data_IF_137002332228
#
_entry.id   IF_137002332228
#
_cell.length_a   1.000
_cell.length_b   1.000
_cell.length_c   1.000
_cell.angle_alpha   90.00
_cell.angle_beta   90.00
_cell.angle_gamma   90.00
#
_symmetry.space_group_name_H-M   'P 1'
#
loop_
_entity.id
_entity.type
_entity.pdbx_description
1 polymer ?
#
# COMPACT_ATOMS: atom_id res chain seq x y z
N UNK A 1 11.62 -31.53 5.21
CA UNK A 1 11.02 -31.00 4.17
C UNK A 1 11.28 -29.66 3.73
N UNK A 2 11.19 -29.48 2.19
CA UNK A 2 12.02 -27.94 1.38
C UNK A 2 10.72 -27.05 1.78
N UNK A 3 9.69 -26.79 2.72
CA UNK A 3 9.22 -26.48 2.32
C UNK A 3 8.74 -25.18 3.75
N UNK A 4 7.99 -24.26 3.50
CA UNK A 4 7.35 -23.69 4.78
C UNK A 4 5.88 -24.15 4.73
N UNK A 5 5.28 -24.41 6.44
CA UNK A 5 3.96 -24.55 6.53
C UNK A 5 2.94 -23.50 5.85
N UNK A 6 1.94 -23.66 5.30
CA UNK A 6 0.42 -22.73 5.12
C UNK A 6 0.25 -22.07 6.22
N UNK A 7 0.73 -20.52 5.73
CA UNK A 7 -0.30 -19.68 7.14
C UNK A 7 -1.48 -19.47 6.60
N UNK A 8 -2.60 -19.51 7.80
CA UNK A 8 -4.05 -19.44 7.58
C UNK A 8 -4.04 -17.86 8.53
N UNK A 9 -4.50 -17.51 7.30
CA UNK A 9 -5.01 -15.95 7.50
C UNK A 9 -5.95 -15.67 8.12
N UNK A 10 -6.07 -14.18 8.94
CA UNK A 10 -6.84 -14.00 9.69
C UNK A 10 -8.28 -13.30 8.82
N UNK A 11 -9.42 -12.93 9.42
CA UNK A 11 -10.71 -12.34 8.86
C UNK A 11 -11.07 -11.30 9.72
N UNK A 12 -10.83 -10.05 9.49
CA UNK A 12 -10.61 -9.06 10.52
C UNK A 12 -12.28 -8.94 10.80
N UNK A 13 -12.69 -8.64 11.86
CA UNK A 13 -14.64 -8.43 12.13
C UNK A 13 -15.15 -7.90 11.20
N UNK A 14 -14.34 -6.44 10.67
CA UNK A 14 -15.31 -6.13 9.51
C UNK A 14 -15.30 -6.82 8.12
N UNK A 15 -14.38 -7.64 7.96
CA UNK A 15 -14.68 -8.58 6.57
C UNK A 15 -15.70 -10.06 7.04
N UNK A 16 -15.87 -10.07 7.89
CA UNK A 16 -16.50 -11.80 8.28
C UNK A 16 -17.88 -11.67 7.77
N UNK A 17 -18.27 -12.87 7.31
CA UNK A 17 -19.15 -13.06 6.16
C UNK A 17 -20.36 -12.44 6.15
N UNK A 18 -21.13 -12.03 7.49
CA UNK A 18 -22.16 -11.52 7.73
C UNK A 18 -22.43 -10.17 8.41
N UNK A 19 -20.63 -9.31 7.78
CA UNK A 19 -20.35 -8.36 8.49
C UNK A 19 -21.17 -7.61 7.35
N UNK A 20 -21.79 -6.15 7.84
CA UNK A 20 -21.60 -4.94 6.55
C UNK A 20 -20.59 -4.19 6.50
N UNK A 21 -19.95 -4.01 5.27
CA UNK A 21 -18.58 -3.86 5.23
C UNK A 21 -18.55 -2.35 5.06
N UNK A 22 -19.49 -2.25 4.38
CA UNK A 22 -19.80 -0.33 4.29
C UNK A 22 -20.35 0.39 5.66
N UNK A 23 -20.58 -0.16 6.80
CA UNK A 23 -21.16 0.34 7.72
C UNK A 23 -19.98 -0.01 8.53
N UNK A 24 -18.87 -0.74 8.79
CA UNK A 24 -17.55 -0.76 9.53
C UNK A 24 -16.75 0.48 8.83
N UNK A 25 -16.52 0.47 7.20
CA UNK A 25 -15.91 1.54 6.75
C UNK A 25 -16.58 3.28 6.92
N UNK A 26 -17.52 3.05 7.18
CA UNK A 26 -18.43 4.60 7.44
C UNK A 26 -17.93 4.70 8.98
N UNK A 27 -17.77 3.87 9.56
CA UNK A 27 -17.90 3.89 11.35
C UNK A 27 -16.25 4.66 11.45
N UNK A 28 -15.09 4.09 10.93
CA UNK A 28 -13.79 4.48 10.56
C UNK A 28 -13.40 3.61 9.70
N UNK A 29 -11.77 3.76 9.21
CA UNK A 29 -11.21 3.22 8.61
C UNK A 29 -10.91 1.94 8.46
N UNK A 30 -10.43 1.12 7.65
CA UNK A 30 -10.18 -0.29 7.78
C UNK A 30 -8.78 -0.46 7.56
N UNK A 31 -7.99 -1.39 7.81
CA UNK A 31 -6.56 -1.64 7.09
C UNK A 31 -6.75 -3.13 7.82
N UNK A 32 -6.28 -3.70 6.03
CA UNK A 32 -5.60 -5.26 6.18
C UNK A 32 -3.90 -5.02 5.72
N UNK A 33 -3.42 -6.06 6.17
CA UNK A 33 -2.09 -6.94 5.82
C UNK A 33 -1.98 -8.20 5.40
N UNK A 34 -1.57 -8.48 4.03
CA UNK A 34 -1.59 -9.59 3.68
C UNK A 34 -0.02 -9.77 3.79
N UNK A 35 -0.18 -11.35 3.45
CA UNK A 35 -1.09 -12.47 3.78
C UNK A 35 -0.96 -13.08 5.49
N UNK A 36 -1.01 -12.30 6.00
CA UNK A 36 -1.34 -11.55 7.79
C UNK A 36 -3.19 -12.02 7.69
N UNK A 37 -3.46 -11.01 6.88
CA UNK A 37 -5.06 -10.74 6.57
C UNK A 37 -5.37 -11.55 5.57
N UNK A 38 -6.57 -12.26 5.56
CA UNK A 38 -7.51 -12.95 4.36
C UNK A 38 -7.60 -11.45 2.70
N UNK A 39 -6.65 -12.26 1.78
CA UNK A 39 -7.20 -11.16 0.32
C UNK A 39 -9.09 -11.72 0.28
N UNK A 40 -8.67 -12.13 0.53
CA UNK A 40 -10.71 -12.47 1.08
C UNK A 40 -11.18 -11.09 1.95
N UNK A 41 -10.92 -10.50 2.52
CA UNK A 41 -11.43 -9.02 2.85
C UNK A 41 -11.82 -8.06 1.70
N UNK A 42 -10.91 -7.71 0.78
CA UNK A 42 -10.46 -7.20 -0.89
C UNK A 42 -12.51 -7.94 -1.28
N UNK A 43 -12.28 -8.96 -1.26
CA UNK A 43 -13.06 -10.04 -2.24
C UNK A 43 -14.42 -9.66 -1.68
N UNK A 44 -14.61 -9.72 -0.37
CA UNK A 44 -15.83 -9.43 0.30
C UNK A 44 -16.51 -8.34 0.17
N UNK A 45 -15.57 -6.60 -0.04
CA UNK A 45 -15.84 -5.52 -0.20
C UNK A 45 -16.36 -5.67 -1.89
N UNK A 46 -15.91 -5.89 -2.33
CA UNK A 46 -16.17 -6.22 -3.47
C UNK A 46 -17.68 -6.89 -4.36
N UNK A 47 -17.82 -8.13 -3.41
CA UNK A 47 -19.04 -8.84 -3.71
C UNK A 47 -20.04 -8.05 -3.02
N UNK A 48 -19.77 -7.42 -1.63
CA UNK A 48 -21.08 -6.51 -1.39
C UNK A 48 -21.47 -5.35 -1.92
N UNK A 49 -20.15 -4.90 -2.99
CA UNK A 49 -20.53 -3.53 -3.80
C UNK A 49 -21.47 -4.09 -4.99
N UNK A 50 -21.11 -5.37 -5.26
CA UNK A 50 -21.94 -6.31 -6.40
C UNK A 50 -22.97 -6.48 -6.43
N UNK A 51 -23.37 -6.75 -5.00
CA UNK A 51 -24.89 -7.72 -4.57
C UNK A 51 -25.76 -6.27 -3.82
N UNK A 52 -24.98 -5.23 -3.35
CA UNK A 52 -25.84 -4.36 -2.53
C UNK A 52 -26.74 -3.66 -3.89
N UNK A 53 -28.21 -3.45 -3.58
CA UNK A 53 -28.71 -2.57 -4.37
C UNK A 53 -28.53 -1.32 -4.56
N UNK A 54 -28.33 -0.53 -3.53
CA UNK A 54 -27.76 0.99 -3.18
C UNK A 54 -26.38 1.30 -3.92
N UNK A 55 -25.20 0.40 -4.22
CA UNK A 55 -24.35 0.39 -5.31
C UNK A 55 -24.82 0.77 -6.68
N UNK A 56 -24.46 2.17 -7.08
CA UNK A 56 -24.86 2.58 -8.30
C UNK A 56 -23.47 2.21 -9.41
N UNK A 57 -22.18 2.46 -8.70
CA UNK A 57 -21.14 2.48 -9.49
C UNK A 57 -19.64 1.72 -8.83
N UNK A 58 -18.53 0.96 -9.35
CA UNK A 58 -18.04 0.32 -8.87
C UNK A 58 -16.70 0.77 -10.37
N UNK A 59 -15.77 1.51 -9.98
CA UNK A 59 -14.44 1.91 -10.82
C UNK A 59 -13.29 1.21 -10.33
N UNK A 60 -12.50 0.26 -10.65
CA UNK A 60 -11.26 -0.77 -10.29
C UNK A 60 -10.20 -0.14 -11.45
N UNK A 61 -9.14 -0.37 -10.73
CA UNK A 61 -7.91 -0.74 -11.84
C UNK A 61 -7.47 -1.88 -11.72
N UNK A 62 -7.19 -2.73 -12.83
CA UNK A 62 -6.70 -4.12 -13.16
C UNK A 62 -5.09 -3.97 -13.72
N UNK A 63 -4.43 -4.65 -12.74
CA UNK A 63 -3.10 -4.79 -13.19
C UNK A 63 -2.27 -6.34 -12.65
N UNK A 64 -2.16 -7.30 -13.42
CA UNK A 64 -1.70 -8.45 -13.23
C UNK A 64 -3.10 -9.23 -11.98
N UNK A 65 -4.11 -9.32 -12.88
CA UNK A 65 -5.29 -9.82 -12.02
C UNK A 65 -4.87 -11.47 -11.76
N UNK A 66 -4.06 -12.25 -12.78
CA UNK A 66 -4.16 -13.39 -12.77
C UNK A 66 -5.58 -14.38 -13.71
N UNK A 67 -5.15 -15.47 -14.21
CA UNK A 67 -6.06 -16.33 -14.61
C UNK A 67 -7.49 -16.75 -13.77
N UNK A 68 -8.98 -16.66 -13.94
CA UNK A 68 -9.80 -16.69 -13.17
C UNK A 68 -9.82 -15.53 -11.96
N UNK A 69 -9.47 -14.51 -12.21
CA UNK A 69 -9.82 -13.33 -11.64
C UNK A 69 -10.79 -13.61 -10.55
N UNK A 70 -11.53 -13.58 -9.10
CA UNK A 70 -12.44 -13.53 -8.76
C UNK A 70 -13.02 -12.11 -8.17
N UNK A 71 -11.73 -10.57 -8.54
CA UNK A 71 -12.16 -9.25 -9.08
C UNK A 71 -13.01 -9.09 -10.55
N UNK A 72 -12.53 -9.58 -11.36
CA UNK A 72 -12.67 -9.81 -12.50
C UNK A 72 -14.07 -9.75 -12.30
N UNK A 73 -14.76 -11.20 -11.56
CA UNK A 73 -16.15 -11.88 -11.68
C UNK A 73 -17.04 -11.23 -10.72
N UNK A 74 -16.49 -10.84 -9.92
CA UNK A 74 -17.47 -9.52 -8.73
C UNK A 74 -17.68 -8.09 -9.88
N UNK A 75 -16.89 -7.45 -10.75
CA UNK A 75 -17.11 -6.48 -12.02
C UNK A 75 -18.18 -6.79 -12.68
N UNK A 76 -17.90 -8.22 -12.97
CA UNK A 76 -19.19 -8.74 -14.40
C UNK A 76 -20.75 -8.94 -13.70
N UNK A 77 -20.58 -9.33 -11.99
CA UNK A 77 -21.59 -9.34 -11.25
C UNK A 77 -22.37 -8.07 -11.00
N UNK A 78 -21.53 -7.11 -10.41
CA UNK A 78 -22.26 -5.80 -10.69
C UNK A 78 -22.66 -5.28 -11.95
N UNK A 79 -21.75 -5.60 -13.50
CA UNK A 79 -22.65 -5.26 -13.99
C UNK A 79 -24.12 -5.93 -14.60
N UNK A 80 -24.08 -7.58 -14.71
CA UNK A 80 -25.33 -8.00 -14.72
C UNK A 80 -26.92 -7.29 -14.05
N UNK A 81 -25.95 -6.97 -12.41
CA UNK A 81 -27.22 -6.16 -11.80
C UNK A 81 -27.34 -5.17 -11.90
N UNK A 82 -26.83 -3.98 -13.05
CA UNK A 82 -27.17 -2.78 -13.58
C UNK A 82 -26.58 -2.00 -13.08
N UNK A 83 -25.31 -2.09 -12.66
CA UNK A 83 -24.60 -1.21 -11.99
C UNK A 83 -23.26 -0.60 -13.30
N UNK A 84 -23.12 0.93 -12.98
CA UNK A 84 -22.24 1.31 -13.82
C UNK A 84 -20.76 0.88 -13.52
N UNK A 85 -19.79 0.13 -14.32
CA UNK A 85 -18.85 -0.52 -13.94
C UNK A 85 -17.65 0.25 -14.53
N UNK A 86 -16.65 0.63 -14.46
CA UNK A 86 -15.33 0.84 -15.34
C UNK A 86 -14.22 0.39 -14.59
N UNK A 87 -13.15 -0.38 -15.42
CA UNK A 87 -12.60 -1.04 -15.36
C UNK A 87 -10.92 -0.38 -15.95
N UNK A 88 -9.96 -0.03 -15.22
CA UNK A 88 -8.85 0.38 -16.15
C UNK A 88 -7.73 -0.89 -16.00
N UNK A 89 -7.27 -1.07 -17.26
CA UNK A 89 -6.87 -2.34 -17.83
C UNK A 89 -5.12 -1.72 -17.96
N UNK A 90 -4.23 -2.00 -17.60
CA UNK A 90 -2.49 -2.11 -17.89
C UNK A 90 -2.31 -3.09 -18.47
N UNK A 91 -2.52 -3.00 -20.02
CA UNK A 91 -2.32 -4.19 -20.69
C UNK A 91 -0.73 -4.23 -21.02
N UNK A 92 0.29 -4.23 -20.63
CA UNK A 92 1.79 -3.62 -20.49
C UNK A 92 2.44 -4.60 -19.73
N UNK A 93 1.06 -5.57 -18.65
CA UNK A 93 1.57 -6.38 -17.53
C UNK A 93 2.51 -7.11 -17.75
N UNK A 94 4.25 -7.47 -17.68
CA UNK A 94 5.07 -8.25 -17.90
C UNK A 94 4.89 -9.42 -17.96
N UNK A 95 4.66 -10.58 -18.51
CA UNK A 95 4.10 -12.02 -18.23
C UNK A 95 2.63 -12.19 -18.46
N UNK A 96 1.84 -11.28 -18.36
CA UNK A 96 0.29 -11.58 -18.14
C UNK A 96 -0.73 -10.75 -19.37
N UNK A 97 0.16 -10.15 -20.44
CA UNK A 97 -0.53 -9.49 -21.47
C UNK A 97 -1.56 -10.07 -22.18
N UNK A 98 -1.49 -11.36 -22.35
CA UNK A 98 -2.48 -12.15 -22.89
C UNK A 98 -3.57 -12.09 -22.11
N UNK A 99 -3.38 -12.65 -20.71
CA UNK A 99 -4.23 -12.80 -19.77
C UNK A 99 -5.34 -11.69 -19.60
N UNK A 100 -4.73 -10.16 -19.83
CA UNK A 100 -5.28 -8.87 -19.22
C UNK A 100 -5.84 -8.93 -20.54
N UNK A 101 -5.49 -8.68 -21.51
CA UNK A 101 -6.36 -8.65 -22.74
C UNK A 101 -7.69 -9.13 -22.94
N UNK A 102 -7.64 -10.92 -22.63
CA UNK A 102 -8.96 -11.75 -22.31
C UNK A 102 -9.90 -11.04 -21.57
N UNK A 103 -9.10 -11.16 -20.21
CA UNK A 103 -10.44 -10.35 -19.19
C UNK A 103 -11.13 -8.68 -19.57
N UNK A 104 -10.14 -7.88 -20.16
CA UNK A 104 -10.78 -6.64 -21.01
C UNK A 104 -11.63 -6.99 -21.89
N UNK A 105 -11.73 -7.72 -22.86
CA UNK A 105 -12.47 -8.44 -23.80
C UNK A 105 -13.94 -9.07 -23.45
N UNK A 106 -13.54 -9.47 -21.87
CA UNK A 106 -14.50 -10.33 -21.57
C UNK A 106 -15.82 -9.24 -20.93
N UNK A 107 -15.21 -8.28 -20.02
CA UNK A 107 -15.37 -7.32 -19.20
C UNK A 107 -16.48 -6.56 -20.36
N UNK A 108 -16.20 -6.00 -21.63
CA UNK A 108 -16.20 -5.61 -22.36
C UNK A 108 -17.35 -6.00 -23.16
N UNK A 109 -17.83 -6.99 -23.70
CA UNK A 109 -18.72 -8.14 -23.93
C UNK A 109 -19.61 -8.11 -23.23
N UNK A 110 -19.41 -7.85 -21.42
CA UNK A 110 -20.64 -7.66 -20.60
C UNK A 110 -20.83 -6.21 -19.91
N UNK A 111 -20.61 -5.32 -21.25
CA UNK A 111 -21.11 -4.15 -21.28
C UNK A 111 -20.41 -2.69 -19.69
N UNK A 112 -19.14 -3.68 -19.58
CA UNK A 112 -18.15 -2.91 -18.44
C UNK A 112 -17.65 -1.77 -19.14
N UNK A 113 -17.31 -0.48 -18.58
CA UNK A 113 -16.51 0.38 -19.74
C UNK A 113 -14.94 0.20 -19.36
N UNK A 114 -14.43 -0.40 -20.48
CA UNK A 114 -13.13 -0.79 -20.10
C UNK A 114 -12.18 0.76 -20.75
N UNK A 115 -11.32 0.89 -19.97
CA UNK A 115 -10.22 1.83 -20.54
C UNK A 115 -9.10 0.99 -20.55
N UNK A 116 -8.25 1.10 -21.39
CA UNK A 116 -7.50 1.04 -21.71
C UNK A 116 -6.08 2.30 -21.16
N UNK A 117 -4.66 1.56 -20.26
CA UNK A 117 -4.15 2.70 -19.91
C UNK A 117 -3.24 3.61 -20.91
N UNK A 118 -3.18 4.85 -21.00
CA UNK A 118 -2.43 5.81 -21.53
C UNK A 118 -1.25 5.50 -22.44
N UNK A 119 -1.35 5.85 -23.59
CA UNK A 119 0.59 6.12 -24.11
C UNK A 119 1.29 6.47 -23.34
N UNK A 120 2.30 5.82 -23.39
CA UNK A 120 3.41 6.18 -22.59
C UNK A 120 3.45 6.58 -21.07
N UNK A 121 2.16 6.38 -20.75
CA UNK A 121 1.74 6.30 -19.01
C UNK A 121 1.52 5.01 -18.92
N UNK A 122 2.23 4.25 -17.74
CA UNK A 122 1.94 2.96 -16.97
C UNK A 122 0.84 3.28 -15.79
N UNK A 123 -0.20 2.56 -16.01
CA UNK A 123 -1.04 2.70 -14.80
C UNK A 123 -0.41 1.68 -13.75
N UNK A 124 -0.04 2.09 -12.24
CA UNK A 124 0.45 0.77 -11.64
C UNK A 124 -0.35 1.45 -9.96
N UNK A 125 -1.46 2.14 -9.97
CA UNK A 125 -1.84 2.47 -8.89
C UNK A 125 -2.85 1.38 -8.68
N UNK A 126 -3.33 1.05 -7.76
CA UNK A 126 -4.49 0.23 -6.63
C UNK A 126 -5.43 0.58 -6.24
N UNK A 127 -6.23 0.77 -6.95
CA UNK A 127 -7.55 1.83 -7.06
C UNK A 127 -8.75 0.95 -7.01
N UNK A 128 -9.86 1.00 -5.86
CA UNK A 128 -10.98 0.78 -6.35
C UNK A 128 -12.20 1.78 -5.56
N UNK A 129 -12.52 1.86 -6.20
CA UNK A 129 -13.44 3.29 -6.26
C UNK A 129 -15.57 3.03 -6.21
N UNK A 130 -16.05 2.66 -5.03
CA UNK A 130 -17.22 2.35 -4.85
C UNK A 130 -18.50 3.51 -4.75
N UNK A 131 -19.50 3.69 -5.69
CA UNK A 131 -20.41 4.50 -5.03
C UNK A 131 -21.39 4.43 -4.53
N UNK A 132 -22.17 4.45 -3.27
CA UNK A 132 -23.11 3.97 -2.40
C UNK A 132 -24.57 4.76 -2.55
N UNK A 133 -25.64 5.16 -2.70
CA UNK A 133 -26.60 5.73 -2.58
C UNK A 133 -26.62 5.54 -0.70
N UNK A 134 -26.90 6.39 -0.09
CA UNK A 134 -27.48 6.51 1.41
C UNK A 134 -28.25 7.77 1.60
N UNK A 135 -29.47 7.65 2.45
CA UNK A 135 -30.18 8.87 2.15
C UNK A 135 -30.91 9.30 1.01
N UNK A 136 -30.60 10.49 0.95
CA UNK A 136 -30.17 11.19 -0.19
C UNK A 136 -29.28 11.84 -1.27
N UNK A 137 -28.18 10.89 -0.39
CA UNK A 137 -27.30 11.59 -1.11
C UNK A 137 -26.53 10.31 -1.54
N UNK A 138 -25.12 10.59 -1.99
CA UNK A 138 -23.92 9.56 -2.31
C UNK A 138 -22.70 9.25 -1.33
N UNK A 139 -22.38 8.58 -1.18
CA UNK A 139 -21.59 8.44 -0.59
C UNK A 139 -20.30 7.30 -1.53
N UNK A 140 -19.10 7.93 -1.31
CA UNK A 140 -18.02 7.00 -1.83
C UNK A 140 -16.82 6.45 -0.60
N UNK A 141 -16.95 5.00 -1.26
CA UNK A 141 -15.83 4.38 -0.67
C UNK A 141 -14.75 3.98 -1.36
N UNK A 142 -13.42 3.80 -0.73
CA UNK A 142 -12.83 3.42 -1.54
C UNK A 142 -11.58 2.71 -0.75
N UNK A 143 -10.89 1.92 -1.73
CA UNK A 143 -9.69 0.74 -1.38
C UNK A 143 -8.88 1.50 -2.02
N UNK A 144 -7.32 1.42 -1.31
CA UNK A 144 -6.36 1.66 -1.92
C UNK A 144 -5.22 0.41 -1.35
N UNK A 145 -4.86 0.03 -2.01
CA UNK A 145 -3.70 -1.23 -2.04
C UNK A 145 -1.97 -0.85 -1.97
N UNK A 146 -1.35 -1.19 -1.27
CA UNK A 146 -0.06 -1.30 -1.94
C UNK A 146 0.81 -2.52 -3.18
N UNK A 147 -0.60 -3.44 -3.09
CA UNK A 147 -0.33 -4.92 -4.04
C UNK A 147 -1.37 -5.00 -5.13
N UNK A 148 -1.07 -5.46 -5.55
CA UNK A 148 -2.10 -5.93 -7.31
C UNK A 148 -3.33 -6.60 -6.43
N UNK A 149 -4.29 -6.59 -7.12
CA UNK A 149 -5.38 -7.46 -7.18
C UNK A 149 -5.47 -8.73 -7.36
N UNK A 150 -4.48 -9.48 -6.64
CA UNK A 150 -4.15 -10.54 -7.29
C UNK A 150 -4.40 -11.72 -6.09
N UNK A 151 -5.11 -13.01 -5.97
CA UNK A 151 -5.56 -13.87 -5.04
C UNK A 151 -4.48 -14.81 -4.53
N UNK A 152 -3.77 -15.09 -5.56
CA UNK A 152 -2.44 -16.12 -5.55
C UNK A 152 -1.27 -15.17 -5.01
N UNK A 153 -1.04 -14.24 -5.39
CA UNK A 153 0.34 -13.25 -4.87
C UNK A 153 0.27 -12.50 -3.66
N UNK A 154 -1.10 -12.51 -2.98
CA UNK A 154 -1.46 -11.94 -1.35
C UNK A 154 -1.35 -13.22 -1.18
N UNK A 155 -1.36 -14.24 -0.89
CA UNK A 155 -0.68 -14.96 -0.46
C UNK A 155 0.49 -14.84 0.08
N UNK A 156 1.99 -14.81 -0.61
CA UNK A 156 2.81 -14.74 -0.47
C UNK A 156 3.85 -13.19 -0.11
N UNK A 157 3.17 -12.09 -1.17
CA UNK A 157 3.66 -10.74 -1.18
C UNK A 157 3.14 -10.02 0.37
N UNK A 158 3.82 -9.14 0.88
CA UNK A 158 3.23 -8.64 2.30
C UNK A 158 2.74 -7.01 1.42
N UNK A 159 1.65 -7.16 1.48
CA UNK A 159 0.61 -5.60 0.77
C UNK A 159 -0.68 -5.49 2.13
N UNK A 160 -0.05 -3.71 2.26
CA UNK A 160 -1.13 -2.93 2.89
C UNK A 160 -2.43 -3.11 2.12
N UNK A 161 -3.45 -2.80 2.63
CA UNK A 161 -4.81 -2.50 2.09
C UNK A 161 -5.83 -1.37 2.76
N UNK A 162 -5.92 0.07 2.26
CA UNK A 162 -6.83 1.13 3.16
C UNK A 162 -8.19 0.95 2.77
N UNK A 163 -9.25 0.26 3.40
CA UNK A 163 -10.71 0.96 3.44
C UNK A 163 -10.99 2.67 3.65
N UNK A 164 -11.38 3.51 2.98
CA UNK A 164 -11.93 4.56 3.58
C UNK A 164 -12.97 5.03 2.98
N UNK A 165 -13.84 5.65 3.82
CA UNK A 165 -14.83 6.83 3.40
C UNK A 165 -14.35 8.62 3.38
N UNK A 166 -13.17 8.51 3.69
CA UNK A 166 -12.57 10.08 3.89
C UNK A 166 -12.93 10.87 2.81
N UNK A 167 -13.51 11.73 2.62
CA UNK A 167 -13.97 12.94 1.26
C UNK A 167 -12.98 13.18 0.78
N UNK A 168 -11.48 13.73 1.35
CA UNK A 168 -10.35 14.04 0.60
C UNK A 168 -9.99 13.23 -0.39
N UNK A 169 -9.70 12.01 0.14
CA UNK A 169 -8.96 10.85 -0.28
C UNK A 169 -10.34 10.77 -1.33
N UNK A 170 -11.58 10.10 -1.24
CA UNK A 170 -12.11 9.63 -1.82
C UNK A 170 -12.51 10.56 -3.62
N UNK A 171 -12.59 12.06 -2.68
CA UNK A 171 -12.69 12.81 -4.19
C UNK A 171 -11.61 13.10 -5.22
N UNK A 172 -10.64 12.94 -4.54
CA UNK A 172 -9.27 12.44 -5.34
C UNK A 172 -9.24 11.46 -5.88
N UNK A 173 -9.29 10.21 -5.59
CA UNK A 173 -9.50 9.25 -6.35
C UNK A 173 -10.71 9.18 -7.22
N UNK A 174 -11.71 9.80 -7.47
CA UNK A 174 -13.00 10.00 -8.17
C UNK A 174 -12.07 11.30 -9.24
N UNK A 175 -11.39 11.96 -9.14
CA UNK A 175 -10.70 13.05 -9.91
C UNK A 175 -9.13 12.00 -10.76
N UNK A 176 -8.71 11.26 -9.55
CA UNK A 176 -7.43 10.00 -10.40
C UNK A 176 -8.32 9.22 -11.71
N UNK A 177 -9.63 8.67 -11.25
CA UNK A 177 -10.25 8.29 -12.33
C UNK A 177 -11.02 8.43 -13.32
N UNK A 178 -11.21 9.54 -13.38
CA UNK A 178 -11.49 11.04 -14.28
C UNK A 178 -10.51 10.96 -15.25
N UNK A 179 -9.29 11.51 -15.02
CA UNK A 179 -8.43 11.37 -15.58
C UNK A 179 -7.57 10.42 -16.29
N UNK A 180 -7.84 9.25 -15.59
CA UNK A 180 -7.66 8.02 -16.33
C UNK A 180 -8.11 7.70 -17.40
N UNK A 181 -9.79 8.06 -17.11
CA UNK A 181 -10.80 7.63 -18.42
C UNK A 181 -10.70 8.73 -19.19
N UNK A 182 -9.98 10.19 -19.11
CA UNK A 182 -9.71 10.94 -20.00
C UNK A 182 -10.62 11.93 -20.16
N UNK A 183 -11.47 12.10 -18.85
CA UNK A 183 -12.66 13.05 -18.58
C UNK A 183 -12.47 14.11 -18.19
N UNK A 184 -10.89 14.51 -17.40
CA UNK A 184 -10.56 15.37 -16.63
C UNK A 184 -8.89 15.75 -16.64
N UNK A 185 -8.58 16.80 -16.13
CA UNK A 185 -7.41 16.80 -15.97
C UNK A 185 -7.25 17.69 -14.78
N UNK A 186 -6.63 17.29 -13.65
CA UNK A 186 -6.18 17.46 -12.55
C UNK A 186 -4.89 18.42 -12.64
N UNK A 187 -4.80 19.78 -11.57
CA UNK A 187 -3.63 20.04 -11.27
C UNK A 187 -2.76 19.70 -9.81
N UNK A 188 -3.99 19.84 -8.55
CA UNK A 188 -3.79 19.52 -7.38
C UNK A 188 -4.73 18.33 -6.79
N UNK A 189 -4.01 17.39 -6.38
CA UNK A 189 -4.69 16.81 -5.67
C UNK A 189 -4.73 17.43 -3.78
N UNK A 190 -6.25 16.65 -3.08
CA UNK A 190 -6.35 17.42 -1.47
C UNK A 190 -5.50 17.10 -0.87
N UNK A 191 -5.60 15.10 -0.77
CA UNK A 191 -4.89 14.43 0.26
C UNK A 191 -3.90 13.27 -0.56
N UNK A 192 -3.54 13.26 -1.69
CA UNK A 192 -2.93 12.00 -2.92
C UNK A 192 -2.05 12.71 -3.09
N UNK A 193 -1.32 12.07 -2.94
CA UNK A 193 0.27 12.06 -4.08
C UNK A 193 0.27 11.28 -5.27
N UNK A 194 0.13 12.15 -6.12
CA UNK A 194 -0.14 11.02 -7.55
C UNK A 194 1.09 11.38 -8.90
N UNK A 195 1.97 10.56 -9.01
CA UNK A 195 2.52 10.58 -9.92
C UNK A 195 1.92 10.51 -12.01
N UNK A 196 2.52 11.11 -12.51
CA UNK A 196 4.10 11.64 -12.58
C UNK A 196 4.15 13.51 -12.13
N UNK A 197 3.00 13.73 -11.91
CA UNK A 197 3.38 15.36 -11.82
C UNK A 197 3.97 15.44 -10.44
N UNK A 198 3.04 15.37 -9.23
CA UNK A 198 3.11 15.84 -7.67
C UNK A 198 3.70 14.79 -6.58
N UNK A 199 3.46 13.86 -7.24
CA UNK A 199 4.17 12.69 -5.93
C UNK A 199 5.83 13.39 -5.70
N UNK A 200 6.72 13.11 -6.74
CA UNK A 200 7.69 13.80 -6.40
C UNK A 200 7.77 14.12 -5.61
N UNK A 201 7.05 15.66 -5.81
CA UNK A 201 7.32 17.45 -5.03
C UNK A 201 6.85 17.03 -3.83
N UNK A 202 6.01 16.63 -3.41
CA UNK A 202 5.58 16.05 -1.92
C UNK A 202 6.30 15.14 -1.53
N UNK A 203 6.49 13.85 -1.73
CA UNK A 203 7.86 13.39 -1.34
C UNK A 203 9.20 14.33 -0.89
N UNK A 204 9.83 15.41 -1.57
CA UNK A 204 10.68 16.25 -1.77
C UNK A 204 10.28 17.01 -0.66
N UNK A 205 9.08 17.66 -0.43
CA UNK A 205 8.90 18.51 0.49
C UNK A 205 8.40 18.09 1.53
N UNK A 206 7.92 17.09 2.52
CA UNK A 206 8.26 15.72 3.34
C UNK A 206 9.45 16.08 3.61
N UNK A 207 10.22 15.87 3.21
CA UNK A 207 12.07 15.54 3.34
C UNK A 207 12.31 16.95 3.99
N UNK A 208 12.26 17.91 3.00
CA UNK A 208 12.61 19.04 3.26
C UNK A 208 11.88 19.76 4.82
N UNK A 209 10.62 19.21 4.74
CA UNK A 209 10.05 20.09 6.14
C UNK A 209 10.56 18.79 7.17
N UNK A 210 10.84 17.82 7.50
CA UNK A 210 11.50 16.78 8.47
C UNK A 210 12.93 17.58 8.56
N UNK A 211 13.79 18.05 7.36
CA UNK A 211 15.22 18.87 8.01
C UNK A 211 14.60 20.17 8.72
N UNK A 212 13.72 21.01 7.91
CA UNK A 212 13.38 22.29 8.69
C UNK A 212 13.17 22.12 10.34
N UNK A 213 12.12 20.77 10.40
CA UNK A 213 11.74 20.71 12.14
C UNK A 213 12.90 19.97 12.75
N UNK A 214 13.62 19.51 11.97
CA UNK A 214 14.96 19.06 13.11
C UNK A 214 15.64 19.85 13.47
N UNK A 215 15.79 20.63 12.94
CA UNK A 215 17.02 22.26 13.18
C UNK A 215 16.39 23.22 14.28
N UNK A 216 14.90 23.20 14.10
CA UNK A 216 14.24 24.14 14.77
C UNK A 216 13.72 23.35 16.33
N UNK A 217 13.47 21.89 16.48
CA UNK A 217 12.84 21.26 17.21
C UNK A 217 13.58 20.24 18.02
N UNK A 218 14.42 19.64 16.96
CA UNK A 218 15.05 18.48 17.37
C UNK A 218 14.47 17.37 16.62
N UNK A 219 15.20 16.06 17.24
CA UNK A 219 14.33 14.54 16.92
C UNK A 219 13.74 14.49 15.69
N UNK A 220 14.44 14.74 14.36
CA UNK A 220 13.87 14.35 13.03
C UNK A 220 14.19 12.59 12.65
N UNK A 221 13.16 12.02 12.15
CA UNK A 221 13.09 10.44 12.37
C UNK A 221 12.68 10.83 10.81
N UNK A 222 13.21 10.07 9.81
CA UNK A 222 12.45 9.42 8.57
C UNK A 222 12.36 7.91 8.53
N UNK A 223 11.36 6.86 8.36
CA UNK A 223 11.30 5.55 8.12
C UNK A 223 10.61 5.53 6.76
N UNK A 224 11.91 4.67 5.85
CA UNK A 224 11.08 4.50 4.15
C UNK A 224 11.39 2.64 4.01
N UNK A 225 10.31 2.66 4.05
CA UNK A 225 9.63 0.82 3.63
C UNK A 225 9.63 0.78 2.12
N UNK A 226 10.27 0.30 0.77
CA UNK A 226 9.79 0.54 -0.23
C UNK A 226 10.85 -0.91 -0.81
N UNK A 227 10.14 -1.42 -2.44
CA UNK A 227 11.40 -1.98 -2.95
C UNK A 227 12.47 -1.34 -3.79
N UNK A 228 12.27 -0.54 -3.54
CA UNK A 228 13.50 0.06 -4.79
C UNK A 228 13.78 1.89 -4.29
N UNK A 229 15.03 1.70 -3.78
CA UNK A 229 15.22 3.43 -3.84
C UNK A 229 16.67 4.16 -4.37
N UNK A 230 16.39 4.34 -5.86
CA UNK A 230 16.83 4.55 -6.76
C UNK A 230 17.34 6.12 -7.50
N UNK A 231 16.15 6.95 -6.87
CA UNK A 231 16.15 7.99 -7.44
C UNK A 231 17.14 9.08 -7.00
N UNK A 232 17.76 10.28 -7.90
CA UNK A 232 19.15 10.72 -7.69
C UNK A 232 18.74 11.65 -6.96
N UNK A 233 17.34 12.58 -6.89
CA UNK A 233 16.97 13.69 -6.47
C UNK A 233 16.45 13.28 -4.75
N UNK A 234 15.87 12.09 -4.56
CA UNK A 234 15.42 11.59 -3.38
C UNK A 234 16.46 11.35 -2.41
N UNK A 235 17.96 10.46 -3.05
CA UNK A 235 18.89 10.30 -2.69
C UNK A 235 19.71 11.37 -2.11
N UNK A 236 19.55 12.54 -2.58
CA UNK A 236 20.40 13.89 -2.66
C UNK A 236 19.97 14.27 -1.15
N UNK A 237 18.35 14.19 -1.23
CA UNK A 237 17.64 14.94 -0.23
C UNK A 237 17.60 14.43 0.98
N UNK A 238 17.61 13.36 1.13
CA UNK A 238 18.09 12.34 2.34
C UNK A 238 19.35 12.14 2.57
N UNK A 239 20.75 12.46 2.01
CA UNK A 239 21.90 12.78 2.09
C UNK A 239 21.67 14.01 3.09
N UNK A 240 20.98 15.37 2.34
CA UNK A 240 21.28 16.45 3.05
C UNK A 240 20.35 16.31 4.57
N UNK A 241 19.19 15.82 4.43
CA UNK A 241 18.61 15.45 5.83
C UNK A 241 19.71 14.89 7.04
N UNK A 242 20.27 13.49 6.32
CA UNK A 242 21.12 13.34 7.24
C UNK A 242 22.45 14.04 8.14
N UNK A 243 23.58 14.92 6.82
CA UNK A 243 23.74 15.51 7.34
C UNK A 243 23.54 16.72 8.57
N UNK A 244 22.55 17.06 8.88
CA UNK A 244 21.74 18.11 10.15
C UNK A 244 21.55 17.23 10.85
N UNK A 245 21.46 15.80 11.21
CA UNK A 245 21.53 15.13 12.09
C UNK A 245 20.18 14.00 12.10
N UNK A 246 19.18 13.86 11.06
CA UNK A 246 17.91 13.49 11.02
C UNK A 246 18.31 11.99 10.79
N UNK A 247 17.19 11.21 11.93
CA UNK A 247 17.86 10.05 11.40
C UNK A 247 16.78 9.41 10.76
N UNK A 248 17.46 8.25 9.83
CA UNK A 248 17.05 8.04 8.66
C UNK A 248 16.97 6.34 8.05
N UNK A 249 16.15 5.69 8.54
CA UNK A 249 15.91 4.45 8.60
C UNK A 249 15.20 3.61 7.37
N UNK A 250 16.17 3.01 6.35
CA UNK A 250 15.13 2.39 4.86
C UNK A 250 15.58 0.63 5.16
N UNK A 251 13.88 0.30 4.95
CA UNK A 251 14.01 -1.01 4.58
C UNK A 251 13.52 -1.17 3.14
N UNK A 252 14.47 -1.78 2.58
CA UNK A 252 14.65 -2.14 0.90
C UNK A 252 15.06 -3.12 0.67
N UNK A 253 13.80 -3.67 -0.40
CA UNK A 253 14.13 -4.79 -0.52
C UNK A 253 14.86 -5.21 -1.71
N UNK A 254 14.73 -4.42 -2.93
CA UNK A 254 15.58 -4.68 -4.00
C UNK A 254 16.62 -3.83 -4.07
N UNK A 255 16.69 -2.94 -5.19
CA UNK A 255 17.88 -2.59 -5.69
C UNK A 255 17.58 -0.85 -4.77
N UNK A 256 19.25 -0.59 -4.26
CA UNK A 256 19.17 0.53 -3.07
C UNK A 256 20.46 1.45 -4.05
N UNK A 257 20.09 2.68 -4.72
CA UNK A 257 21.91 3.59 -4.68
C UNK A 257 22.17 4.05 -3.62
N UNK A 258 21.76 4.48 -2.43
CA UNK A 258 21.72 5.32 -1.55
C UNK A 258 22.71 4.20 -0.73
N UNK A 259 23.85 5.00 -0.40
CA UNK A 259 25.12 4.78 0.53
C UNK A 259 24.84 5.11 1.70
N UNK A 260 24.79 4.29 3.21
CA UNK A 260 24.92 4.74 4.45
C UNK A 260 26.11 4.83 4.81
N UNK A 261 25.89 5.40 6.33
CA UNK A 261 27.39 5.43 7.00
C UNK A 261 28.38 5.75 6.35
N UNK A 262 27.95 6.96 5.47
CA UNK A 262 29.41 7.42 4.73
C UNK A 262 29.52 8.79 5.95
N UNK A 263 31.23 9.08 6.29
CA UNK A 263 31.43 10.15 6.97
C UNK A 263 30.96 11.18 6.21
N UNK A 264 30.52 12.12 7.40
CA UNK A 264 29.73 13.91 7.29
C UNK A 264 28.79 13.85 5.81
N UNK A 265 28.29 12.31 5.38
CA UNK A 265 27.34 12.37 4.11
C UNK A 265 26.13 11.63 4.89
N UNK A 266 26.01 10.28 5.37
CA UNK A 266 25.00 9.56 5.37
C UNK A 266 25.32 8.56 6.94
N UNK A 267 25.78 9.40 7.87
CA UNK A 267 26.28 8.92 9.07
C UNK A 267 24.92 8.43 10.13
N UNK A 268 23.78 9.20 9.89
CA UNK A 268 22.19 8.67 10.37
C UNK A 268 21.76 7.97 9.75
N UNK A 269 21.68 7.96 8.77
CA UNK A 269 21.14 6.79 7.24
C UNK A 269 21.32 5.21 8.00
N UNK A 270 20.07 4.23 7.60
CA UNK A 270 20.57 2.98 7.98
C UNK A 270 19.54 2.23 6.81
N UNK A 271 20.43 1.65 6.25
CA UNK A 271 19.69 0.34 4.82
C UNK A 271 19.90 -0.82 5.26
N UNK A 272 18.49 -1.72 5.69
CA UNK A 272 18.37 -3.27 5.46
C UNK A 272 17.27 -3.35 4.19
N UNK A 273 17.69 -4.92 4.46
CA UNK A 273 16.70 -5.53 3.41
C UNK A 273 15.89 -7.23 4.12
N UNK A 274 14.63 -7.24 4.35
CA UNK A 274 14.13 -8.59 4.95
C UNK A 274 14.20 -9.59 4.08
N UNK A 275 14.82 -9.98 4.04
CA UNK A 275 14.66 -11.81 2.94
C UNK A 275 14.21 -13.30 3.38
N UNK A 276 12.72 -13.31 3.35
CA UNK A 276 12.32 -14.64 4.64
C UNK A 276 11.40 -15.41 3.68
N UNK A 277 10.50 -15.73 4.27
CA UNK A 277 9.21 -16.23 3.91
C UNK A 277 8.77 -15.70 2.85
N UNK A 278 8.04 -14.61 3.03
CA UNK A 278 7.37 -13.72 2.33
C UNK A 278 7.93 -12.60 1.52
N UNK A 279 7.51 -12.35 0.80
CA UNK A 279 8.13 -11.29 -0.42
C UNK A 279 7.84 -9.63 -0.02
N UNK A 280 8.66 -9.27 0.74
CA UNK A 280 8.23 -7.99 1.57
C UNK A 280 8.13 -6.85 0.21
N UNK A 281 6.54 -6.51 0.19
CA UNK A 281 6.22 -5.64 -1.38
C UNK A 281 5.56 -4.12 -0.82
N UNK A 282 5.40 -4.13 0.49
CA UNK A 282 4.08 -3.07 0.43
C UNK A 282 5.27 -1.71 1.06
N UNK A 283 4.52 -0.36 0.76
CA UNK A 283 5.38 0.69 0.71
C UNK A 283 4.80 1.51 1.56
N UNK A 284 5.44 2.01 2.69
CA UNK A 284 5.50 2.66 4.13
C UNK A 284 6.49 3.70 3.84
N UNK A 285 5.76 5.13 4.10
CA UNK A 285 6.57 6.29 4.10
C UNK A 285 6.41 7.13 5.13
N UNK A 286 6.73 7.08 6.66
CA UNK A 286 6.45 7.58 7.95
C UNK A 286 7.64 8.81 8.20
N UNK A 287 7.43 10.11 8.78
CA UNK A 287 7.81 11.24 9.06
C UNK A 287 7.87 11.82 10.53
N UNK A 288 8.53 11.89 11.39
CA UNK A 288 8.39 11.97 12.64
C UNK A 288 7.62 13.53 12.63
N UNK A 289 7.35 14.34 11.93
CA UNK A 289 7.17 15.54 11.56
C UNK A 289 7.17 16.69 12.95
N UNK A 290 8.01 16.44 13.66
CA UNK A 290 8.02 17.70 14.82
C UNK A 290 7.30 16.97 15.81
N UNK A 291 6.69 15.58 15.38
CA UNK A 291 5.71 15.13 16.58
C UNK A 291 4.19 14.84 16.37
N UNK A 292 3.76 15.10 15.09
CA UNK A 292 2.55 15.62 14.28
C UNK A 292 2.98 14.39 13.24
N UNK A 293 2.67 12.86 13.62
CA UNK A 293 3.53 11.94 12.66
C UNK A 293 2.41 12.34 10.85
N UNK A 294 3.46 11.78 10.06
CA UNK A 294 2.82 11.40 8.57
C UNK A 294 3.16 10.30 8.43
N UNK A 295 1.80 9.50 7.47
CA UNK A 295 2.35 8.31 7.12
C UNK A 295 1.76 8.01 6.16
N UNK A 296 1.96 7.27 4.79
CA UNK A 296 1.94 7.25 3.36
C UNK A 296 1.92 6.03 3.48
N UNK A 297 1.04 5.41 2.62
CA UNK A 297 1.15 4.20 2.07
C UNK A 297 0.95 3.95 0.10
N UNK A 298 1.16 2.91 -0.32
CA UNK A 298 0.86 3.21 -1.99
C UNK A 298 1.96 2.50 -2.73
N UNK A 299 1.85 2.77 -4.01
CA UNK A 299 2.38 2.22 -5.34
C UNK A 299 3.19 2.35 -5.13
N UNK A 300 3.88 3.64 -5.08
CA UNK A 300 5.06 3.87 -5.58
C UNK A 300 6.28 3.58 -4.90
N UNK A 301 7.30 3.22 -5.78
CA UNK A 301 8.58 3.25 -5.23
C UNK A 301 9.50 4.05 -5.65
N UNK A 302 10.61 4.32 -4.85
CA UNK A 302 11.09 5.59 -5.17
C UNK A 302 12.47 6.15 -6.60
N UNK A 303 11.80 5.42 -6.96
CA UNK A 303 12.63 5.33 -8.77
C UNK A 303 12.20 6.00 -9.70
N UNK A 304 12.50 7.02 -10.50
CA UNK A 304 12.53 8.11 -11.51
C UNK A 304 11.28 7.12 -12.16
N UNK A 305 11.44 6.44 -12.97
CA UNK A 305 10.27 5.86 -13.64
C UNK A 305 9.08 5.58 -13.04
N UNK A 306 9.00 5.58 -11.45
CA UNK A 306 7.87 5.71 -10.69
C UNK A 306 7.49 6.82 -10.41
N UNK A 307 7.84 7.88 -10.37
CA UNK A 307 8.01 9.20 -9.91
C UNK A 307 7.80 9.97 -11.11
N UNK A 308 8.15 9.81 -12.62
CA UNK A 308 7.76 10.65 -13.45
C UNK A 308 7.09 9.24 -14.61
N UNK A 309 7.35 8.44 -14.79
CA UNK A 309 6.54 7.71 -16.22
C UNK A 309 5.51 6.02 -15.58
N UNK A 310 4.88 6.42 -14.37
CA UNK A 310 3.80 6.29 -14.38
C UNK A 310 3.05 6.45 -13.35
N UNK A 311 1.99 5.71 -13.74
CA UNK A 311 0.21 6.71 -12.50
C UNK A 311 0.73 5.66 -11.42
N UNK A 312 1.21 6.28 -10.13
CA UNK A 312 1.33 6.21 -8.91
C UNK A 312 0.54 6.64 -7.85
N UNK A 313 0.11 6.21 -6.94
CA UNK A 313 -0.57 6.90 -5.43
C UNK A 313 -0.05 6.31 -4.59
N UNK A 314 0.40 7.69 -3.45
CA UNK A 314 0.54 7.20 -2.10
C UNK A 314 -0.61 8.43 -1.58
N UNK A 315 -1.26 7.21 -0.39
CA UNK A 315 -2.48 7.93 0.41
C UNK A 315 -1.81 7.89 2.02
N UNK A 316 -2.26 9.16 2.50
CA UNK A 316 -2.06 9.09 3.58
C UNK A 316 -3.14 8.73 5.03
N UNK A 317 -2.32 8.05 5.91
CA UNK A 317 -3.22 7.00 6.78
C UNK A 317 -3.34 8.03 8.26
N UNK A 318 -4.74 8.41 7.77
CA UNK A 318 -5.54 9.36 8.64
C UNK A 318 -5.52 9.48 10.14
N UNK A 319 -6.02 7.78 10.12
CA UNK A 319 -6.48 7.20 11.75
C UNK A 319 -5.13 7.24 12.37
N UNK A 320 -5.04 7.04 13.59
CA UNK A 320 -4.26 7.30 14.43
C UNK A 320 -3.76 6.05 14.95
N UNK A 321 -4.49 5.25 14.97
CA UNK A 321 -4.52 4.05 15.50
C UNK A 321 -3.92 3.26 14.43
N UNK A 322 -4.41 3.50 13.27
CA UNK A 322 -3.59 2.50 12.00
C UNK A 322 -2.49 3.05 12.62
N UNK A 323 -2.08 4.21 11.86
CA UNK A 323 -0.68 4.52 12.36
C UNK A 323 0.37 3.76 13.11
N UNK A 324 -0.30 3.75 14.53
CA UNK A 324 0.18 3.33 15.66
C UNK A 324 0.67 1.90 15.28
N UNK A 325 -0.11 0.98 14.20
CA UNK A 325 -0.67 -0.15 14.47
C UNK A 325 0.58 -0.58 13.34
N UNK A 326 0.79 0.06 12.19
CA UNK A 326 1.51 -0.15 11.15
C UNK A 326 3.26 -0.06 11.58
N UNK A 327 3.19 1.79 12.74
CA UNK A 327 4.67 1.81 12.87
C UNK A 327 5.10 0.15 14.00
N UNK A 328 3.90 -0.22 15.27
CA UNK A 328 4.55 -0.98 15.88
C UNK A 328 4.58 -2.53 15.85
N UNK A 329 3.92 -2.30 14.90
CA UNK A 329 3.37 -3.82 14.78
C UNK A 329 3.73 -4.95 13.27
N UNK A 330 4.61 -3.51 12.05
CA UNK A 330 4.87 -3.94 11.17
C UNK A 330 6.46 -3.48 10.97
N UNK A 331 6.71 -2.12 10.99
CA UNK A 331 7.81 -1.40 10.48
C UNK A 331 8.89 -1.67 12.01
N UNK A 332 8.27 -1.42 13.21
CA UNK A 332 9.47 -1.71 14.26
C UNK A 332 10.04 -3.20 14.32
N UNK A 333 9.34 -4.39 13.85
CA UNK A 333 9.80 -5.75 14.02
C UNK A 333 10.46 -5.87 12.88
N UNK A 334 10.81 -5.25 11.67
CA UNK A 334 11.10 -5.67 10.40
C UNK A 334 12.34 -5.17 10.84
N UNK A 335 12.86 -3.57 11.45
CA UNK A 335 13.84 -3.16 12.41
C UNK A 335 14.84 -3.46 13.43
N UNK A 336 13.61 -4.68 13.85
CA UNK A 336 14.29 -5.64 15.09
C UNK A 336 14.76 -6.92 14.41
N UNK A 337 14.56 -7.21 12.94
CA UNK A 337 15.11 -8.76 12.59
C UNK A 337 16.29 -8.90 12.36
N UNK A 338 16.45 -9.78 13.11
CA UNK A 338 17.97 -10.28 13.41
C UNK A 338 18.61 -11.61 12.62
N UNK A 339 17.58 -12.39 12.05
CA UNK A 339 17.50 -13.71 11.28
C UNK A 339 17.15 -13.91 9.96
N UNK A 340 16.73 -12.82 9.22
CA UNK A 340 16.42 -12.90 7.97
C UNK A 340 16.97 -10.99 7.18
N UNK A 341 17.52 -10.46 8.08
CA UNK A 341 18.13 -9.38 7.72
C UNK A 341 19.01 -9.29 7.03
N UNK A 342 19.34 -7.96 5.90
CA UNK A 342 20.55 -8.04 5.16
C UNK A 342 20.57 -6.33 6.01
N UNK A 343 22.10 -5.92 6.27
CA UNK A 343 21.90 -4.63 6.64
C UNK A 343 23.41 -3.92 5.04
N UNK A 344 22.91 -2.94 5.00
CA UNK A 344 24.11 -2.21 3.89
C UNK A 344 25.38 -1.53 4.43
N UNK A 345 26.39 -2.34 4.02
CA UNK A 345 27.41 -1.09 4.83
C UNK A 345 27.88 -0.14 3.92
N UNK A 346 28.55 0.66 4.07
CA UNK A 346 28.90 2.04 3.54
C UNK A 346 29.78 1.73 2.01
N UNK A 347 30.42 0.84 1.72
CA UNK A 347 31.05 -0.11 0.47
C UNK A 347 29.97 -0.05 -0.79
N UNK A 348 28.66 -0.40 -0.36
CA UNK A 348 27.53 -0.93 -1.22
C UNK A 348 27.43 -2.11 -0.41
N UNK A 349 28.33 -2.95 0.24
CA UNK A 349 28.10 -4.73 0.27
C UNK A 349 27.12 -4.54 1.39
N UNK A 350 26.25 -6.00 1.28
CA UNK A 350 25.31 -6.24 1.98
C UNK A 350 25.70 -7.47 2.97
N UNK A 351 25.46 -7.41 4.13
CA UNK A 351 25.90 -8.33 5.67
C UNK A 351 24.57 -8.97 6.12
N UNK A 352 24.35 -10.12 5.80
CA UNK A 352 22.84 -11.10 6.35
C UNK A 352 23.40 -11.10 8.06
N UNK A 353 22.58 -10.38 8.78
CA UNK A 353 22.45 -10.36 10.37
C UNK A 353 22.42 -11.73 10.97
N UNK A 354 22.78 -12.00 12.07
CA UNK A 354 22.74 -13.34 13.02
C UNK A 354 22.46 -12.88 14.42
N UNK A 355 21.94 -13.74 15.13
CA UNK A 355 21.73 -13.20 17.21
C UNK A 355 23.21 -13.27 17.41
N UNK A 356 23.99 -11.45 18.00
CA UNK A 356 24.53 -11.97 18.83
C UNK A 356 24.74 -13.24 20.06
N UNK A 357 26.06 -13.85 20.48
CA UNK A 357 26.08 -14.59 21.83
C UNK A 357 24.75 -13.92 23.09
N UNK A 358 23.66 -14.67 23.60
CA UNK A 358 23.03 -14.63 24.30
C UNK A 358 21.41 -13.67 23.75
N UNK A 359 21.82 -13.58 22.62
CA UNK A 359 20.51 -12.78 21.78
C UNK A 359 19.24 -13.49 21.09
N UNK A 360 18.54 -13.28 21.82
CA UNK A 360 17.35 -14.20 20.84
C UNK A 360 17.31 -13.99 19.37
N UNK A 361 16.75 -14.85 18.69
CA UNK A 361 16.26 -14.65 17.45
C UNK A 361 15.19 -14.43 16.94
N UNK A 362 14.94 -13.45 16.18
CA UNK A 362 14.23 -12.36 16.41
C UNK A 362 13.43 -12.59 14.64
N UNK A 363 12.48 -13.38 14.51
CA UNK A 363 11.56 -13.02 12.83
C UNK A 363 10.78 -12.67 13.02
N UNK A 364 10.84 -10.65 12.23
CA UNK A 364 9.86 -9.92 11.69
C UNK A 364 8.52 -11.01 11.49
N UNK A 365 8.93 -11.66 10.61
CA UNK A 365 7.77 -11.85 10.02
C UNK A 365 6.65 -13.20 10.27
N UNK A 366 7.49 -14.02 11.41
CA UNK A 366 6.64 -14.58 12.40
C UNK A 366 6.10 -13.75 13.57
N UNK A 367 7.31 -12.86 14.36
CA UNK A 367 6.59 -11.87 15.06
C UNK A 367 5.44 -11.04 15.02
N UNK A 368 5.11 -10.40 13.36
CA UNK A 368 3.60 -10.13 12.90
C UNK A 368 2.68 -10.86 13.54
N UNK A 369 3.26 -12.24 12.38
CA UNK A 369 1.98 -13.51 12.26
C UNK A 369 1.48 -13.79 13.98
N UNK A 370 2.18 -13.71 15.00
CA UNK A 370 1.72 -13.20 16.18
C UNK A 370 0.76 -12.56 16.76
N UNK A 371 1.50 -11.26 16.52
CA UNK A 371 0.84 -9.93 16.75
C UNK A 371 -0.83 -10.20 16.78
N UNK A 372 -0.65 -10.13 15.30
CA UNK A 372 -2.38 -10.08 14.24
C UNK A 372 -3.01 -11.07 14.53
N UNK A 373 -2.46 -12.82 14.98
CA UNK A 373 -3.69 -13.37 15.80
C UNK A 373 -3.79 -13.05 17.46
N UNK A 374 -3.24 -12.46 17.94
CA UNK A 374 -3.37 -12.60 19.21
C UNK A 374 -4.54 -11.26 19.30
N UNK A 375 -4.50 -9.79 18.29
CA UNK A 375 -5.74 -9.21 18.34
C UNK A 375 -6.74 -9.80 18.28
N UNK A 376 -7.18 -10.99 16.86
CA UNK A 376 -8.39 -10.99 16.99
C UNK A 376 -8.94 -11.81 18.21
N UNK A 377 -7.74 -12.74 18.97
CA UNK A 377 -8.29 -13.49 20.21
C UNK A 377 -8.98 -12.49 21.23
N UNK A 378 -8.56 -11.24 21.44
CA UNK A 378 -8.56 -10.07 22.10
C UNK A 378 -9.96 -9.54 21.75
N UNK A 379 -9.99 -8.95 20.44
CA UNK A 379 -11.58 -8.73 20.00
C UNK A 379 -12.96 -10.02 20.54
N UNK A 380 -12.75 -10.86 20.06
CA UNK A 380 -13.64 -12.03 20.27
C UNK A 380 -14.35 -12.10 22.07
N UNK A 381 -13.00 -11.87 22.64
CA UNK A 381 -13.41 -11.89 24.08
C UNK A 381 -14.05 -10.53 24.59
N UNK A 382 -14.03 -9.42 23.73
CA UNK A 382 -14.55 -8.14 24.14
C UNK A 382 -16.13 -7.93 23.45
N UNK A 383 -16.25 -9.11 22.32
CA UNK A 383 -17.21 -9.37 21.59
C UNK A 383 -18.78 -10.28 22.68
N UNK A 384 -17.96 -11.18 23.21
CA UNK A 384 -18.63 -12.47 23.98
C UNK A 384 -18.81 -11.90 25.79
N UNK A 385 -18.32 -10.61 26.01
CA UNK A 385 -18.82 -9.73 27.14
C UNK A 385 -19.84 -9.15 27.69
N UNK A 386 -20.37 -8.68 26.98
CA UNK A 386 -21.64 -7.81 26.13
C UNK A 386 -23.04 -8.80 26.50
#
# INVERSE_FOLDING_TARGET
ALKYSPRKPRIPAAFEADSDVFAAIAERDQMVYHPYDSFGCVLHFLQQAALDPNVVAIKQTLYRCGSRSPVVKSLLEARRRGKQVTAVVELKARFDEEQNINWAEELERAGVNVVYGFAGLKIHAKLCLVVRREGAGMRRYVHIGTGNYNASSAKIYTDLGLFTTNQAICSDVQDLFNVMTGYGIVERYRALFVSPKLLRHNVSALIEEEIHLHETKGGGHIILKCNQLVDPDIIALLYKASRVGVKIECIVRGICCLRPGLKGISETITVRSVVGELLEHARVYWFRHGGDERMYIGSADLMTRNLNGRIEVLTPVLDADIRANILTQIIEPQLKDNIHAWVQASDGSYRKLSPNAGEAAYSSQDEIGRHLKLMARGTAKKAAGH
#
